data_IF_745881521782
#
_entry.id   IF_745881521782
#
_cell.length_a   1.000
_cell.length_b   1.000
_cell.length_c   1.000
_cell.angle_alpha   90.00
_cell.angle_beta   90.00
_cell.angle_gamma   90.00
#
_symmetry.space_group_name_H-M   'P 1'
#
loop_
_entity.id
_entity.type
_entity.pdbx_description
1 polymer ?
#
# COMPACT_ATOMS: atom_id res chain seq x y z
N UNK A 1 -14.84 -7.06 -14.83
CA UNK A 1 -13.89 -8.00 -14.71
C UNK A 1 -13.70 -7.71 -13.46
N UNK A 2 -12.20 -8.79 -12.95
CA UNK A 2 -11.65 -9.00 -11.18
C UNK A 2 -10.74 -7.72 -11.49
N UNK A 3 -10.54 -6.93 -10.24
CA UNK A 3 -9.92 -5.61 -9.83
C UNK A 3 -9.03 -6.75 -9.16
N UNK A 4 -7.78 -5.96 -9.68
CA UNK A 4 -6.42 -5.95 -8.72
C UNK A 4 -5.20 -5.50 -8.03
N UNK A 5 -4.64 -5.15 -7.27
CA UNK A 5 -3.74 -4.20 -6.49
C UNK A 5 -2.49 -5.28 -7.45
N UNK A 6 -1.07 -4.36 -7.12
CA UNK A 6 -0.01 -4.79 -6.91
C UNK A 6 0.57 -4.19 -5.70
N UNK A 7 1.49 -4.70 -4.77
CA UNK A 7 1.00 -4.29 -3.50
C UNK A 7 2.77 -4.36 -2.71
N UNK A 8 3.36 -3.74 -2.43
CA UNK A 8 4.69 -3.98 -1.62
C UNK A 8 4.41 -3.84 -0.02
N UNK A 9 4.67 -5.02 0.29
CA UNK A 9 4.94 -5.05 2.27
C UNK A 9 5.88 -4.80 2.84
N UNK A 10 6.04 -4.67 4.23
CA UNK A 10 7.25 -4.01 4.63
C UNK A 10 7.88 -5.45 5.68
N UNK A 11 9.32 -4.98 6.04
CA UNK A 11 9.41 -5.70 7.92
C UNK A 11 8.49 -5.96 8.43
N UNK A 12 8.85 -6.75 9.58
CA UNK A 12 7.55 -7.22 10.24
C UNK A 12 8.03 -6.00 11.44
N UNK A 13 9.13 -5.21 12.06
CA UNK A 13 8.98 -4.56 12.85
C UNK A 13 7.99 -2.95 12.24
N UNK A 14 7.74 -2.94 10.71
CA UNK A 14 7.28 -1.86 10.27
C UNK A 14 5.81 -2.39 10.29
N UNK A 15 5.59 -3.30 9.98
CA UNK A 15 3.67 -4.16 10.19
C UNK A 15 3.49 -3.92 10.90
N UNK A 16 4.55 -4.48 12.68
CA UNK A 16 4.15 -4.59 13.40
C UNK A 16 3.70 -2.83 14.50
N UNK A 17 4.13 -2.02 14.00
CA UNK A 17 4.41 -1.02 13.88
C UNK A 17 2.89 -0.34 13.67
N UNK A 18 2.77 -0.43 12.23
CA UNK A 18 1.57 -0.03 11.44
C UNK A 18 0.05 -0.62 12.25
N UNK A 19 0.43 -2.01 12.70
CA UNK A 19 -0.75 -3.14 12.97
C UNK A 19 -0.91 -2.30 14.65
N UNK A 20 -0.36 -1.37 15.34
CA UNK A 20 -0.52 -0.92 16.40
C UNK A 20 -1.11 0.19 16.22
N UNK A 21 -0.78 0.99 14.97
CA UNK A 21 -1.70 2.24 15.31
C UNK A 21 -3.27 1.28 14.55
N UNK A 22 -3.67 0.43 13.88
CA UNK A 22 -4.77 -0.11 13.54
C UNK A 22 -5.11 -0.67 14.85
N UNK A 23 -4.46 -0.85 15.56
CA UNK A 23 -5.40 -1.29 16.83
C UNK A 23 -6.04 -0.20 17.95
N UNK A 24 -5.29 0.72 17.93
CA UNK A 24 -5.64 2.14 18.23
C UNK A 24 -6.86 2.47 18.17
N UNK A 25 -6.68 2.52 16.58
CA UNK A 25 -8.06 3.47 16.01
C UNK A 25 -9.27 2.46 16.00
N UNK A 26 -8.97 1.39 15.88
CA UNK A 26 -10.19 0.36 16.31
C UNK A 26 -10.62 0.39 17.73
N UNK A 27 -9.66 0.38 18.64
CA UNK A 27 -10.29 0.72 20.14
C UNK A 27 -10.87 2.14 20.57
N UNK A 28 -10.87 2.99 19.49
CA UNK A 28 -11.47 4.83 19.99
C UNK A 28 -12.88 4.72 19.25
N UNK A 29 -13.07 3.44 18.40
CA UNK A 29 -14.44 3.22 17.48
C UNK A 29 -14.35 3.93 16.39
N UNK A 30 -12.82 4.42 15.75
CA UNK A 30 -12.39 4.74 14.81
C UNK A 30 -12.08 3.45 13.92
N UNK A 31 -13.10 2.51 14.27
CA UNK A 31 -12.51 1.34 13.55
C UNK A 31 -12.87 1.31 11.47
N UNK A 32 -12.10 0.89 10.85
CA UNK A 32 -12.26 0.37 9.33
C UNK A 32 -11.40 -0.70 8.71
N UNK A 33 -12.35 -1.82 8.85
CA UNK A 33 -12.25 -3.17 8.04
C UNK A 33 -10.28 -3.14 7.93
N UNK A 34 -9.27 -2.35 7.36
CA UNK A 34 -7.72 -3.28 7.57
C UNK A 34 -7.57 -3.82 8.86
N UNK A 35 -7.83 -4.29 9.91
CA UNK A 35 -7.60 -4.53 11.27
C UNK A 35 -8.39 -6.19 10.79
N UNK A 36 -9.98 -5.34 11.02
CA UNK A 36 -10.77 -6.46 10.93
C UNK A 36 -11.14 -7.47 9.82
N UNK A 37 -10.33 -6.95 8.62
CA UNK A 37 -9.96 -7.61 7.63
C UNK A 37 -9.05 -8.41 7.52
N UNK A 38 -7.88 -8.70 8.71
CA UNK A 38 -6.82 -9.46 8.57
C UNK A 38 -6.05 -8.89 7.49
N UNK A 39 -6.18 -7.56 7.02
CA UNK A 39 -5.42 -6.96 5.51
C UNK A 39 -3.98 -7.02 6.27
N UNK A 40 -3.11 -6.93 5.66
CA UNK A 40 -1.49 -6.47 5.95
C UNK A 40 -1.39 -5.12 5.68
N UNK A 41 -0.51 -4.84 6.56
CA UNK A 41 0.28 -3.34 5.62
C UNK A 41 0.67 -3.48 4.94
N UNK A 42 0.38 -2.67 3.54
CA UNK A 42 1.01 -2.49 2.78
C UNK A 42 0.93 -1.13 2.06
N UNK A 43 1.54 -0.57 0.62
CA UNK A 43 1.73 0.09 -0.14
C UNK A 43 1.29 -0.33 -1.59
N UNK A 44 -0.13 0.34 -2.54
CA UNK A 44 0.30 -0.34 -3.16
C UNK A 44 0.44 0.43 -4.35
N UNK A 45 1.11 0.02 -5.50
CA UNK A 45 2.07 0.26 -6.83
C UNK A 45 0.81 0.36 -7.75
N UNK A 46 -0.03 0.11 -8.16
CA UNK A 46 -1.42 -0.50 -8.87
C UNK A 46 -2.55 -0.43 -8.76
N UNK A 47 -3.75 0.21 -9.11
CA UNK A 47 -5.26 -0.71 -8.77
C UNK A 47 -5.32 -1.33 -10.21
N UNK A 48 -5.76 -1.85 -10.70
CA UNK A 48 -6.45 -2.18 -12.53
C UNK A 48 -7.55 -3.51 -12.38
N UNK A 49 -8.30 -3.21 -13.22
CA UNK A 49 -9.19 -4.15 -14.05
C UNK A 49 -8.80 -5.03 -15.08
N UNK A 50 -8.95 -6.30 -15.09
CA UNK A 50 -8.41 -7.03 -16.40
C UNK A 50 -7.09 -7.31 -16.52
N UNK A 51 -6.47 -7.43 -15.19
CA UNK A 51 -4.74 -7.61 -15.04
C UNK A 51 -4.59 -9.11 -15.31
N UNK A 52 -3.80 -9.49 -16.60
CA UNK A 52 -3.33 -11.15 -16.24
C UNK A 52 -2.48 -11.55 -15.91
N UNK A 53 -3.12 -12.10 -14.59
CA UNK A 53 -2.48 -12.70 -14.00
C UNK A 53 -1.79 -13.56 -13.83
N UNK A 54 -1.65 -14.76 -15.04
CA UNK A 54 -0.50 -15.78 -15.29
C UNK A 54 0.72 -15.35 -15.87
N UNK A 55 0.22 -14.23 -17.04
CA UNK A 55 1.45 -13.56 -17.58
C UNK A 55 2.50 -12.58 -16.58
N UNK A 56 2.44 -12.55 -15.60
CA UNK A 56 2.50 -11.05 -14.53
C UNK A 56 3.32 -12.07 -13.88
N UNK A 57 3.16 -13.74 -13.40
CA UNK A 57 3.97 -14.58 -12.21
C UNK A 57 5.22 -14.72 -12.53
N UNK A 58 5.87 -15.05 -13.48
CA UNK A 58 7.45 -15.50 -13.71
C UNK A 58 7.94 -13.67 -14.35
N UNK A 59 7.32 -12.60 -14.63
CA UNK A 59 8.17 -11.39 -14.53
C UNK A 59 8.27 -10.90 -12.76
N UNK A 60 6.84 -10.96 -11.99
CA UNK A 60 6.84 -10.47 -10.58
C UNK A 60 8.07 -11.48 -10.15
N UNK A 61 8.56 -12.88 -10.68
CA UNK A 61 9.44 -13.47 -9.66
C UNK A 61 11.00 -12.88 -10.16
N UNK A 62 10.75 -12.52 -11.67
CA UNK A 62 12.37 -11.70 -11.74
C UNK A 62 12.41 -10.76 -11.29
N UNK A 63 11.32 -9.89 -10.92
CA UNK A 63 11.37 -8.09 -10.88
C UNK A 63 11.76 -8.51 -8.76
N UNK A 64 11.09 -9.31 -8.61
CA UNK A 64 11.35 -9.17 -6.98
C UNK A 64 12.77 -10.06 -6.72
N UNK A 65 13.50 -10.88 -7.87
CA UNK A 65 15.11 -11.04 -7.93
C UNK A 65 15.90 -9.80 -7.87
N UNK A 66 15.53 -9.10 -9.09
CA UNK A 66 16.69 -7.93 -9.16
C UNK A 66 15.82 -6.84 -8.19
N UNK A 67 15.25 -6.69 -7.52
CA UNK A 67 15.11 -5.37 -7.15
C UNK A 67 15.47 -5.95 -5.59
N UNK A 68 16.65 -5.24 -5.21
CA UNK A 68 17.19 -5.47 -3.78
C UNK A 68 16.11 -4.22 -2.73
N UNK A 69 15.55 -5.03 -1.66
CA UNK A 69 14.71 -4.57 -0.25
C UNK A 69 14.97 -3.31 0.01
N UNK A 70 14.43 -2.30 0.40
CA UNK A 70 14.75 -1.03 0.41
C UNK A 70 14.11 -0.27 1.67
N UNK A 71 15.16 0.98 2.30
CA UNK A 71 14.44 1.82 3.15
C UNK A 71 13.18 2.74 2.90
N UNK A 72 12.53 2.92 3.66
CA UNK A 72 10.88 3.43 3.77
C UNK A 72 10.62 4.24 5.31
N UNK A 73 10.28 5.46 4.90
CA UNK A 73 10.35 6.21 5.68
C UNK A 73 9.21 6.75 6.00
N UNK A 74 7.93 6.54 6.73
CA UNK A 74 6.24 7.15 6.92
C UNK A 74 6.72 8.28 7.81
N UNK A 75 6.22 9.15 7.48
CA UNK A 75 6.84 10.85 7.99
C UNK A 75 5.40 11.46 8.29
N UNK A 76 4.25 10.85 7.95
CA UNK A 76 3.02 12.14 8.15
C UNK A 76 1.56 11.08 7.82
N UNK A 77 0.59 11.65 8.56
CA UNK A 77 -0.62 11.11 8.10
C UNK A 77 -1.29 12.21 7.38
N UNK A 78 -1.59 11.85 6.77
CA UNK A 78 -2.68 12.34 5.12
C UNK A 78 -4.05 11.88 4.95
N UNK A 79 -4.99 12.69 3.89
CA UNK A 79 -6.06 12.53 3.87
C UNK A 79 -6.70 12.36 2.15
N UNK A 80 -7.02 11.57 2.27
CA UNK A 80 -7.60 11.55 0.59
C UNK A 80 -9.14 11.88 1.08
N UNK A 81 -9.70 13.71 0.54
CA UNK A 81 -11.07 13.74 1.06
C UNK A 81 -12.09 13.27 -0.10
N UNK A 82 -13.44 13.26 0.40
CA UNK A 82 -14.84 13.06 -0.82
C UNK A 82 -15.49 11.75 0.42
N UNK A 83 -16.34 11.17 -0.21
CA UNK A 83 -17.18 10.03 0.98
C UNK A 83 -16.73 8.88 0.98
N UNK A 84 -15.83 8.50 -0.04
CA UNK A 84 -14.99 7.11 0.54
C UNK A 84 -13.78 7.60 0.61
N UNK A 85 -13.20 8.81 1.78
CA UNK A 85 -12.22 9.12 2.00
C UNK A 85 -11.32 8.33 2.82
N UNK A 86 -9.67 8.71 2.60
CA UNK A 86 -9.15 7.77 3.23
C UNK A 86 -8.06 8.42 4.27
N UNK A 87 -7.76 7.71 5.53
CA UNK A 87 -6.95 8.65 6.27
C UNK A 87 -5.98 7.51 6.34
N UNK A 88 -4.43 7.67 5.56
CA UNK A 88 -2.98 7.41 5.45
C UNK A 88 -1.84 7.60 5.98
N UNK A 89 -0.46 6.62 6.51
CA UNK A 89 0.66 6.89 6.65
C UNK A 89 0.90 6.93 5.23
N UNK A 90 1.82 8.62 5.05
CA UNK A 90 2.75 9.08 4.16
C UNK A 90 3.95 8.31 3.77
N UNK A 91 4.57 7.99 3.37
CA UNK A 91 5.69 7.48 2.74
C UNK A 91 6.42 9.24 2.37
N UNK A 92 7.54 9.54 3.05
CA UNK A 92 8.93 10.45 2.51
C UNK A 92 9.43 9.77 1.35
N UNK A 93 8.44 11.00 0.14
CA UNK A 93 8.48 10.25 -1.13
C UNK A 93 10.35 10.76 -1.60
N UNK A 94 10.71 9.38 -1.11
CA UNK A 94 12.17 9.15 -1.92
C UNK A 94 12.70 9.31 -3.28
N UNK A 95 13.83 9.25 -4.03
CA UNK A 95 14.06 8.63 -5.14
C UNK A 95 14.14 6.99 -5.57
N UNK A 96 14.18 6.25 -4.74
CA UNK A 96 14.15 5.35 -4.75
C UNK A 96 12.62 4.55 -4.67
N UNK A 97 11.97 5.29 -3.90
CA UNK A 97 10.30 4.73 -4.00
C UNK A 97 9.58 4.88 -5.28
N UNK A 98 10.28 6.59 -5.76
CA UNK A 98 9.47 6.86 -7.43
C UNK A 98 10.17 5.83 -8.25
N UNK A 99 11.54 5.16 -8.44
CA UNK A 99 12.44 4.78 -8.92
C UNK A 99 11.53 3.50 -9.13
N UNK A 100 11.28 2.69 -8.04
CA UNK A 100 10.48 1.65 -8.10
C UNK A 100 9.13 1.24 -8.64
N UNK A 101 8.44 2.45 -8.42
CA UNK A 101 6.95 2.64 -8.86
C UNK A 101 7.20 3.14 -10.35
N UNK A 102 8.50 3.71 -10.93
CA UNK A 102 8.52 3.79 -12.43
C UNK A 102 8.82 2.72 -13.29
N UNK A 103 10.29 1.65 -12.55
CA UNK A 103 10.40 0.54 -12.72
C UNK A 103 9.33 -0.20 -13.37
N UNK A 104 7.91 -0.68 -12.18
CA UNK A 104 7.04 -1.21 -11.81
C UNK A 104 5.87 -0.78 -12.92
N UNK A 105 5.92 -0.03 -13.25
CA UNK A 105 5.28 0.92 -14.83
C UNK A 105 5.41 0.41 -15.90
N UNK A 106 6.68 0.48 -16.42
CA UNK A 106 7.74 -0.29 -17.28
C UNK A 106 7.52 -1.89 -17.30
N UNK A 107 8.07 -2.37 -16.15
CA UNK A 107 7.51 -3.93 -16.32
C UNK A 107 6.35 -4.60 -16.32
N UNK A 108 5.67 -3.59 -15.48
CA UNK A 108 3.97 -4.46 -15.73
C UNK A 108 3.18 -3.65 -16.45
N UNK A 109 3.18 -2.47 -17.33
CA UNK A 109 2.50 -1.61 -17.84
C UNK A 109 1.71 -2.53 -18.93
N UNK A 110 2.14 -3.50 -19.70
CA UNK A 110 1.34 -4.70 -20.52
C UNK A 110 0.74 -5.48 -20.24
N UNK A 111 0.87 -6.01 -18.69
CA UNK A 111 -0.06 -6.73 -18.28
C UNK A 111 -1.89 -6.08 -17.65
N UNK A 112 -1.35 -4.82 -17.19
CA UNK A 112 -2.37 -4.04 -16.61
C UNK A 112 -3.86 -3.90 -17.68
N UNK A 113 -4.96 -3.98 -18.04
CA UNK A 113 -5.68 -4.01 -18.47
C UNK A 113 -6.33 -2.42 -18.39
N UNK A 114 -7.40 -2.46 -17.29
CA UNK A 114 -7.80 -0.71 -16.94
C UNK A 114 -6.64 -0.27 -15.82
N UNK A 115 -5.76 -0.24 -15.78
CA UNK A 115 -5.37 0.80 -14.42
C UNK A 115 -6.14 2.30 -14.05
N UNK A 116 -6.57 2.29 -13.03
CA UNK A 116 -6.71 3.38 -12.09
C UNK A 116 -5.93 4.82 -12.83
N UNK A 117 -6.36 5.75 -13.15
CA UNK A 117 -5.52 7.08 -13.55
C UNK A 117 -4.25 7.44 -12.46
N UNK A 118 -5.04 7.30 -11.01
CA UNK A 118 -4.10 7.78 -9.78
C UNK A 118 -2.68 6.84 -9.79
N UNK A 119 -2.43 6.15 -10.15
CA UNK A 119 -1.71 5.12 -9.96
C UNK A 119 -0.33 5.75 -11.18
N UNK A 120 -0.90 6.40 -12.28
CA UNK A 120 0.19 6.12 -12.98
C UNK A 120 1.65 7.60 -12.61
N UNK A 121 2.51 7.44 -13.06
CA UNK A 121 3.61 8.50 -12.71
C UNK A 121 3.13 9.75 -13.18
N UNK A 122 3.47 10.47 -11.97
CA UNK A 122 3.47 11.75 -11.84
C UNK A 122 1.66 12.32 -11.50
N UNK A 123 1.36 10.87 -10.44
CA UNK A 123 -0.07 10.81 -9.84
C UNK A 123 -0.48 10.17 -8.98
N UNK A 124 0.45 9.61 -8.85
CA UNK A 124 1.01 8.69 -7.43
C UNK A 124 0.89 9.10 -6.21
N UNK A 125 0.06 9.40 -5.19
CA UNK A 125 0.59 9.35 -3.88
C UNK A 125 0.99 7.99 -2.91
N UNK A 126 1.81 7.83 -2.70
CA UNK A 126 2.22 6.59 -1.95
C UNK A 126 1.39 7.01 -0.89
N UNK A 127 0.81 5.47 -0.45
CA UNK A 127 0.09 5.84 1.39
C UNK A 127 0.27 4.30 1.44
N UNK A 128 0.39 4.33 2.91
CA UNK A 128 -0.32 3.02 3.55
C UNK A 128 -1.98 3.43 4.28
N UNK A 129 -2.79 3.20 3.88
CA UNK A 129 -4.22 3.28 4.62
C UNK A 129 -4.44 2.92 5.73
N UNK A 130 -4.91 3.80 6.89
CA UNK A 130 -5.06 3.83 8.03
C UNK A 130 -6.62 3.32 8.59
N UNK A 131 -7.20 4.16 7.67
CA UNK A 131 -9.10 3.88 7.86
C UNK A 131 -9.38 4.59 6.35
N UNK A 132 -10.10 3.88 6.28
CA UNK A 132 -11.62 4.45 5.33
C UNK A 132 -12.50 5.32 6.31
N UNK A 133 -12.64 6.95 5.69
CA UNK A 133 -13.48 7.94 6.32
C UNK A 133 -14.54 7.53 5.57
N UNK A 134 -16.00 7.48 5.90
CA UNK A 134 -17.08 7.87 5.05
C UNK A 134 -17.73 9.02 5.34
N UNK A 135 -16.37 10.19 5.81
CA UNK A 135 -16.96 11.65 6.07
C UNK A 135 -15.99 12.38 7.05
N UNK A 136 -16.25 13.75 7.17
CA UNK A 136 -15.55 14.57 8.08
C UNK A 136 -15.26 14.23 9.19
N UNK A 137 -16.52 13.58 9.97
CA UNK A 137 -16.46 13.30 11.64
C UNK A 137 -15.96 12.40 12.19
N UNK A 138 -15.81 11.34 11.31
CA UNK A 138 -14.57 10.05 11.47
C UNK A 138 -13.54 10.30 11.10
N UNK A 139 -13.26 10.88 9.90
CA UNK A 139 -11.40 11.65 9.24
C UNK A 139 -11.28 12.40 10.73
N UNK A 140 -12.22 13.18 11.15
CA UNK A 140 -11.18 13.91 12.26
C UNK A 140 -10.97 13.36 13.59
N UNK A 141 -11.69 11.89 13.50
CA UNK A 141 -11.63 11.15 15.02
C UNK A 141 -10.72 10.06 14.44
N UNK A 142 -9.65 9.77 13.39
CA UNK A 142 -9.38 8.90 13.03
C UNK A 142 -7.93 10.04 13.39
N UNK A 143 -7.80 11.30 12.77
CA UNK A 143 -6.79 11.99 13.20
C UNK A 143 -6.64 12.80 14.54
N UNK A 144 -7.37 13.03 15.26
CA UNK A 144 -7.05 12.78 17.08
C UNK A 144 -6.37 12.26 17.71
N UNK A 145 -6.93 10.36 17.14
CA UNK A 145 -6.65 9.55 17.81
C UNK A 145 -5.08 9.03 17.73
N UNK A 146 -5.01 9.52 16.45
CA UNK A 146 -3.60 9.08 15.87
C UNK A 146 -2.53 10.59 15.83
N UNK A 147 -3.09 11.52 17.12
CA UNK A 147 -2.08 12.97 17.02
C UNK A 147 -0.87 12.29 17.64
N UNK A 148 -0.83 11.89 18.17
CA UNK A 148 0.46 11.28 19.05
C UNK A 148 1.39 10.00 18.42
N UNK A 149 0.90 9.81 17.18
CA UNK A 149 1.72 8.61 16.96
C UNK A 149 3.45 9.09 16.51
N UNK A 150 3.88 8.48 17.36
CA UNK A 150 5.76 9.04 16.95
C UNK A 150 6.05 8.26 15.31
N UNK A 151 6.60 9.31 15.05
CA UNK A 151 7.02 9.58 13.36
C UNK A 151 8.14 10.20 13.55
N UNK A 152 9.33 10.09 12.56
CA UNK A 152 8.81 9.32 11.18
C UNK A 152 8.61 7.66 11.88
N UNK A 153 8.45 6.75 11.44
CA UNK A 153 8.26 5.11 11.16
C UNK A 153 9.17 4.72 10.17
N UNK A 154 10.31 4.50 10.59
CA UNK A 154 11.72 3.99 9.58
C UNK A 154 11.27 2.09 9.65
N UNK A 155 11.51 2.11 8.22
CA UNK A 155 11.57 0.49 8.09
C UNK A 155 11.74 0.21 6.35
N UNK A 156 11.40 -0.84 6.19
CA UNK A 156 11.91 -1.26 4.95
C UNK A 156 10.93 -2.19 4.36
N UNK A 157 10.91 -1.66 2.80
CA UNK A 157 9.81 -2.76 1.80
C UNK A 157 10.91 -3.65 1.46
N UNK A 158 10.17 -5.01 1.94
CA UNK A 158 10.96 -6.52 1.82
C UNK A 158 10.78 -7.17 0.58
N UNK A 159 8.90 -7.09 0.15
CA UNK A 159 8.30 -7.73 -0.56
C UNK A 159 7.21 -7.38 -1.59
N UNK A 160 6.86 -8.17 -2.44
CA UNK A 160 6.04 -7.14 -3.55
C UNK A 160 4.84 -8.28 -3.52
N UNK A 161 3.63 -8.42 -3.79
CA UNK A 161 2.39 -9.15 -4.25
C UNK A 161 1.67 -8.69 -5.20
N UNK A 162 0.79 -9.78 -5.45
CA UNK A 162 -0.57 -9.36 -6.32
C UNK A 162 -1.52 -9.94 -5.51
N UNK A 163 -2.67 -9.24 -5.51
CA UNK A 163 -4.05 -9.28 -4.89
C UNK A 163 -4.99 -8.70 -5.93
N UNK A 164 -5.96 -10.31 -5.47
CA UNK A 164 -7.58 -9.87 -6.19
C UNK A 164 -8.12 -8.77 -5.08
N UNK A 165 -8.92 -7.75 -5.20
CA UNK A 165 -9.29 -6.75 -3.87
C UNK A 165 -10.57 -7.65 -3.58
N UNK A 166 -11.44 -7.75 -4.34
CA UNK A 166 -12.78 -8.65 -3.85
C UNK A 166 -12.99 -9.88 -4.45
N UNK A 167 -13.47 -10.89 -3.28
CA UNK A 167 -12.97 -10.92 -2.07
C UNK A 167 -11.04 -10.46 -2.40
N UNK A 168 -11.07 -9.92 -1.10
CA UNK A 168 -9.29 -9.83 -0.61
C UNK A 168 -9.04 -11.37 -0.36
N UNK A 169 -7.70 -11.22 -1.90
CA UNK A 169 -6.96 -12.39 -2.00
C UNK A 169 -5.80 -12.49 -2.43
N UNK A 170 -4.64 -12.79 -1.78
CA UNK A 170 -3.18 -13.03 -2.18
C UNK A 170 -2.70 -14.36 -2.87
N UNK A 171 -2.52 -14.02 -4.38
CA UNK A 171 -2.25 -14.61 -5.15
C UNK A 171 -0.76 -14.77 -5.32
N UNK A 172 -0.20 -13.82 -5.65
CA UNK A 172 1.70 -14.31 -5.28
C UNK A 172 2.25 -13.10 -4.55
N UNK A 173 3.18 -13.52 -4.02
CA UNK A 173 4.20 -12.88 -3.03
C UNK A 173 5.96 -13.43 -3.54
N UNK A 174 6.40 -12.39 -3.39
CA UNK A 174 8.06 -12.80 -3.61
C UNK A 174 8.81 -11.77 -3.24
N UNK A 175 9.84 -12.18 -1.86
CA UNK A 175 10.54 -11.39 -1.79
C UNK A 175 11.93 -10.68 -2.59
N UNK A 176 12.10 -9.34 -2.21
CA UNK A 176 12.88 -8.23 -2.62
C UNK A 176 14.54 -8.90 -2.26
N UNK A 177 14.85 -9.39 -3.52
CA UNK A 177 16.47 -10.08 -2.87
C UNK A 177 17.48 -9.26 -3.66
N UNK A 178 17.79 -8.79 -4.40
CA UNK A 178 18.64 -7.54 -4.84
C UNK A 178 19.79 -8.15 -5.22
N UNK A 179 19.67 -8.86 -6.40
CA UNK A 179 21.06 -9.76 -7.08
C UNK A 179 22.30 -9.51 -6.93
#
# INVERSE_FOLDING_TARGET
MATHAVELYFDDQTEGLVRRLWRLLADAGAEDSQHVLGLRPHLSLTVAEGVDTDGMREVMAGWAARTAAFPVTLSSIGIFPGERGVVFLAPTPGAQLLEVHADFQVAFGAFLGKQQAYYRPGRWVPHVTLAHVGGAARAGRVLTTSWDQALPIEGRVVQVGLSKIRPSVLRYLFTLEGA
#
